data_IF_971587262944
#
_entry.id   IF_971587262944
#
_cell.length_a   1.000
_cell.length_b   1.000
_cell.length_c   1.000
_cell.angle_alpha   90.00
_cell.angle_beta   90.00
_cell.angle_gamma   90.00
#
_symmetry.space_group_name_H-M   'P 1'
#
loop_
_entity.id
_entity.type
_entity.pdbx_description
1 polymer ?
#
# COMPACT_ATOMS: atom_id res chain seq x y z
N UNK A 1 -17.40 -3.48 -14.76
CA UNK A 1 -18.01 -2.77 -15.57
C UNK A 1 -18.32 -1.45 -14.57
N UNK A 2 -18.18 -0.08 -14.76
CA UNK A 2 -18.53 0.93 -13.76
C UNK A 2 -19.76 1.43 -14.50
N UNK A 3 -20.92 2.04 -13.80
CA UNK A 3 -21.91 3.21 -14.00
C UNK A 3 -22.19 3.93 -13.29
N UNK A 4 -22.20 4.99 -13.76
CA UNK A 4 -21.97 6.54 -12.91
C UNK A 4 -24.11 6.56 -12.89
N UNK A 5 -24.49 6.76 -11.79
CA UNK A 5 -25.73 6.75 -11.64
C UNK A 5 -26.10 7.95 -11.26
N UNK A 6 -25.86 8.98 -10.77
CA UNK A 6 -25.82 10.43 -10.47
C UNK A 6 -24.06 11.07 -10.55
N UNK A 7 -23.92 12.44 -10.30
CA UNK A 7 -22.91 12.83 -10.44
C UNK A 7 -22.54 12.17 -8.45
N UNK A 8 -22.64 11.94 -8.01
CA UNK A 8 -22.81 11.91 -5.99
C UNK A 8 -22.56 10.06 -6.13
N UNK A 9 -22.85 9.23 -7.00
CA UNK A 9 -22.78 7.78 -7.01
C UNK A 9 -22.21 7.23 -7.92
N UNK A 10 -21.24 6.05 -7.74
CA UNK A 10 -21.07 5.23 -8.43
C UNK A 10 -20.51 3.91 -8.36
N UNK A 11 -21.24 3.03 -9.06
CA UNK A 11 -21.21 1.69 -9.07
C UNK A 11 -20.06 0.55 -9.80
N UNK A 12 -19.48 0.14 -9.15
CA UNK A 12 -18.39 -0.66 -9.61
C UNK A 12 -18.68 -2.09 -9.68
N UNK A 13 -18.36 -2.79 -10.55
CA UNK A 13 -18.33 -4.37 -10.52
C UNK A 13 -17.08 -5.07 -11.15
N UNK A 14 -16.75 -5.63 -10.40
CA UNK A 14 -14.79 -6.59 -11.10
C UNK A 14 -15.00 -7.99 -10.28
N UNK A 15 -14.85 -8.53 -11.87
CA UNK A 15 -14.68 -10.02 -11.66
C UNK A 15 -13.41 -10.52 -11.52
N UNK A 16 -12.94 -11.27 -11.08
CA UNK A 16 -11.45 -11.79 -11.38
C UNK A 16 -11.45 -13.42 -11.34
N UNK A 17 -11.07 -13.77 -12.57
CA UNK A 17 -10.80 -15.52 -12.05
C UNK A 17 -9.34 -15.53 -12.44
N UNK A 18 -8.85 -17.20 -11.85
CA UNK A 18 -7.53 -17.13 -11.48
C UNK A 18 -7.58 -18.70 -10.80
N UNK A 19 -6.42 -18.70 -9.66
CA UNK A 19 -6.59 -19.93 -8.79
C UNK A 19 -7.44 -19.70 -7.72
N UNK A 20 -7.55 -18.44 -7.72
CA UNK A 20 -8.79 -17.79 -6.39
C UNK A 20 -9.92 -16.54 -7.56
N UNK A 21 -10.95 -17.49 -7.70
CA UNK A 21 -12.02 -16.42 -8.25
C UNK A 21 -12.87 -15.72 -7.43
N UNK A 22 -12.60 -14.44 -7.58
CA UNK A 22 -13.44 -13.27 -6.80
C UNK A 22 -14.17 -12.60 -7.57
N UNK A 23 -15.67 -11.81 -6.70
CA UNK A 23 -16.51 -11.37 -8.01
C UNK A 23 -16.52 -10.07 -6.49
N UNK A 24 -16.65 -8.79 -6.69
CA UNK A 24 -16.37 -7.55 -5.90
C UNK A 24 -17.10 -6.15 -6.41
N UNK A 25 -18.56 -6.71 -6.01
CA UNK A 25 -19.55 -5.23 -6.19
C UNK A 25 -19.10 -3.98 -4.93
N UNK A 26 -18.65 -2.75 -6.14
CA UNK A 26 -18.92 -1.70 -4.67
C UNK A 26 -19.71 -0.63 -5.33
N UNK A 27 -20.24 -0.26 -4.19
CA UNK A 27 -21.15 1.25 -4.31
C UNK A 27 -19.90 2.55 -3.84
N UNK A 28 -20.26 3.47 -4.36
CA UNK A 28 -19.13 4.51 -3.77
C UNK A 28 -20.31 6.07 -3.76
N UNK A 29 -20.53 6.51 -2.50
CA UNK A 29 -21.33 7.45 -2.73
C UNK A 29 -21.23 8.87 -1.86
N UNK A 30 -20.81 9.85 -2.61
CA UNK A 30 -20.71 10.94 -1.51
C UNK A 30 -21.47 11.84 -0.84
N UNK A 31 -21.16 11.75 0.71
CA UNK A 31 -22.39 12.01 1.54
C UNK A 31 -22.26 13.37 2.13
N UNK A 32 -20.98 14.00 2.07
CA UNK A 32 -21.40 15.40 2.38
C UNK A 32 -20.04 15.69 1.08
N UNK A 33 -19.67 17.47 1.13
CA UNK A 33 -19.18 18.03 0.11
C UNK A 33 -17.46 17.10 0.52
N UNK A 34 -17.51 16.84 1.88
CA UNK A 34 -16.22 16.22 2.23
C UNK A 34 -15.90 14.43 2.97
N UNK A 35 -16.74 13.89 2.74
CA UNK A 35 -17.36 12.77 3.15
C UNK A 35 -17.50 11.98 2.20
N UNK A 36 -17.06 10.43 1.67
CA UNK A 36 -16.95 9.46 0.92
C UNK A 36 -17.33 8.58 1.52
N UNK A 37 -18.84 7.71 1.40
CA UNK A 37 -18.86 6.32 1.45
C UNK A 37 -18.85 5.38 0.66
N UNK A 38 -18.64 3.96 0.95
CA UNK A 38 -18.27 3.11 -0.08
C UNK A 38 -19.10 1.46 0.54
N UNK A 39 -19.51 0.67 0.55
CA UNK A 39 -19.79 -0.11 0.50
C UNK A 39 -19.15 -1.57 -0.37
N UNK A 40 -18.61 -1.95 -0.03
CA UNK A 40 -17.96 -3.42 -0.92
C UNK A 40 -18.34 -4.50 -0.76
N UNK A 41 -19.19 -5.23 -1.47
CA UNK A 41 -19.51 -6.95 -1.23
C UNK A 41 -18.38 -7.97 -2.52
N UNK A 42 -17.62 -8.90 -1.40
CA UNK A 42 -16.96 -9.08 -2.01
C UNK A 42 -17.22 -10.98 -1.67
N UNK A 43 -17.07 -11.53 -3.05
CA UNK A 43 -17.91 -13.06 -2.54
C UNK A 43 -15.78 -13.71 -3.22
N UNK A 44 -15.25 -14.30 -2.27
CA UNK A 44 -13.93 -14.98 -2.81
C UNK A 44 -14.39 -16.43 -2.82
N UNK A 45 -14.46 -17.29 -4.02
CA UNK A 45 -14.34 -18.91 -3.99
C UNK A 45 -13.41 -19.34 -3.09
N UNK A 46 -14.08 -20.45 -1.64
CA UNK A 46 -13.00 -21.00 -0.89
C UNK A 46 -13.11 -20.06 0.32
N UNK A 47 -13.42 -18.63 0.30
CA UNK A 47 -13.43 -18.16 1.75
C UNK A 47 -14.78 -17.42 2.17
N UNK A 48 -15.58 -17.70 1.27
CA UNK A 48 -17.21 -17.12 1.17
C UNK A 48 -17.21 -15.50 1.30
N UNK A 49 -18.74 -15.18 1.64
CA UNK A 49 -18.88 -13.98 1.60
C UNK A 49 -18.16 -12.71 2.29
N UNK A 50 -17.71 -11.52 2.32
CA UNK A 50 -17.43 -10.81 2.76
C UNK A 50 -17.63 -8.81 2.48
N UNK A 51 -18.32 -8.38 3.31
CA UNK A 51 -18.64 -6.72 3.85
C UNK A 51 -17.45 -6.22 4.06
N UNK A 52 -17.27 -4.83 3.38
CA UNK A 52 -16.40 -4.27 3.47
C UNK A 52 -17.18 -2.69 3.56
N UNK A 53 -17.12 -1.95 4.59
CA UNK A 53 -17.34 -0.78 4.73
C UNK A 53 -16.33 0.14 4.71
N UNK A 54 -16.44 1.56 4.01
CA UNK A 54 -15.26 2.58 4.20
C UNK A 54 -15.89 3.92 4.27
N UNK A 55 -15.57 4.71 5.06
CA UNK A 55 -15.81 5.82 5.41
C UNK A 55 -14.23 7.04 5.16
N UNK A 56 -14.23 7.56 4.17
CA UNK A 56 -13.42 8.54 3.91
C UNK A 56 -13.62 10.50 3.85
N UNK A 57 -13.22 10.63 4.69
CA UNK A 57 -13.34 12.42 5.08
C UNK A 57 -12.41 13.03 4.93
N UNK A 58 -12.38 14.14 4.27
CA UNK A 58 -11.19 15.59 4.44
C UNK A 58 -11.29 16.10 5.30
N UNK A 59 -10.41 16.19 6.50
CA UNK A 59 -9.76 15.95 7.71
C UNK A 59 -9.55 17.50 7.30
N UNK A 60 -8.98 18.34 7.33
CA UNK A 60 -8.19 19.66 6.84
C UNK A 60 -7.99 19.61 5.05
N UNK A 61 -7.33 20.68 4.62
CA UNK A 61 -6.88 20.84 3.35
C UNK A 61 -5.89 19.69 3.06
N UNK A 62 -5.16 19.11 3.60
CA UNK A 62 -4.46 18.41 3.15
C UNK A 62 -4.03 16.90 3.39
N UNK A 63 -5.12 16.74 4.64
CA UNK A 63 -5.26 15.78 5.18
C UNK A 63 -6.68 15.36 5.07
N UNK A 64 -6.26 13.49 4.76
CA UNK A 64 -7.78 12.77 4.67
C UNK A 64 -7.42 11.55 5.54
N UNK A 65 -8.63 11.39 6.44
CA UNK A 65 -8.51 10.55 7.25
C UNK A 65 -9.79 9.38 6.58
N UNK A 66 -9.47 7.82 6.79
CA UNK A 66 -10.20 7.29 6.48
C UNK A 66 -11.01 6.22 7.61
N UNK A 67 -12.03 5.28 7.37
CA UNK A 67 -12.10 4.05 8.53
C UNK A 67 -12.48 3.09 7.83
N UNK A 68 -11.88 2.00 7.58
CA UNK A 68 -12.44 0.73 6.61
C UNK A 68 -12.72 -0.50 7.75
N UNK A 69 -13.99 -1.27 7.78
CA UNK A 69 -14.93 -2.16 8.82
C UNK A 69 -14.82 -3.35 7.48
N UNK A 70 -14.12 -4.86 7.76
CA UNK A 70 -14.13 -5.16 6.83
C UNK A 70 -15.52 -6.41 7.80
N UNK A 71 -16.23 -7.09 7.44
CA UNK A 71 -16.74 -8.27 7.70
C UNK A 71 -16.56 -9.18 7.23
N UNK A 72 -16.68 -11.05 7.75
CA UNK A 72 -16.61 -11.62 6.89
C UNK A 72 -15.50 -12.59 7.57
N UNK A 73 -15.18 -13.91 6.54
CA UNK A 73 -14.16 -14.59 7.25
C UNK A 73 -12.70 -14.19 8.00
N UNK A 74 -12.65 -12.74 7.52
CA UNK A 74 -11.25 -12.18 7.86
C UNK A 74 -11.66 -10.79 8.32
N UNK A 75 -12.42 -10.58 9.29
CA UNK A 75 -12.98 -9.56 10.53
C UNK A 75 -11.80 -8.71 10.95
N UNK A 76 -12.09 -7.57 10.15
CA UNK A 76 -10.82 -6.34 10.64
C UNK A 76 -11.48 -4.83 10.49
N UNK A 77 -11.33 -3.56 11.59
CA UNK A 77 -11.15 -2.91 11.19
C UNK A 77 -9.98 -2.16 11.58
N UNK A 78 -10.13 -0.78 10.30
CA UNK A 78 -8.93 -0.54 10.22
C UNK A 78 -8.78 0.96 10.35
N UNK A 79 -8.74 1.91 10.54
CA UNK A 79 -8.74 3.68 10.58
C UNK A 79 -7.13 4.31 10.11
N UNK A 80 -6.90 5.20 9.71
CA UNK A 80 -5.67 6.22 9.37
C UNK A 80 -5.99 7.36 8.69
N UNK A 81 -4.88 8.14 8.91
CA UNK A 81 -4.94 9.67 7.75
C UNK A 81 -3.78 9.40 6.76
N UNK A 82 -4.20 10.34 5.82
CA UNK A 82 -3.00 10.37 4.93
C UNK A 82 -2.73 11.59 4.66
N UNK A 83 -1.50 12.75 5.19
CA UNK A 83 -1.32 13.90 5.04
C UNK A 83 -0.34 14.41 3.80
N UNK A 84 -0.58 15.22 3.44
CA UNK A 84 -0.16 15.79 2.24
C UNK A 84 0.85 17.00 2.18
N UNK A 85 1.95 17.45 1.83
CA UNK A 85 3.13 18.69 2.24
C UNK A 85 3.33 18.36 0.84
N UNK A 86 3.39 19.54 0.41
CA UNK A 86 4.36 19.57 -1.41
C UNK A 86 4.24 18.68 -2.11
N UNK A 87 5.36 17.85 -2.11
CA UNK A 87 6.08 16.66 -2.91
C UNK A 87 6.38 15.15 -2.14
N UNK A 88 5.81 15.91 -0.83
CA UNK A 88 5.82 14.23 0.50
C UNK A 88 4.30 14.24 0.50
N UNK A 89 4.04 12.81 0.98
CA UNK A 89 2.87 12.22 1.55
C UNK A 89 3.40 11.30 2.80
N UNK A 90 2.36 11.16 3.71
CA UNK A 90 2.50 10.50 4.49
C UNK A 90 1.54 9.96 5.22
N UNK A 91 1.58 8.72 5.41
CA UNK A 91 -0.18 7.89 5.58
C UNK A 91 0.40 6.77 6.60
N UNK A 92 -0.41 6.81 7.49
CA UNK A 92 -0.28 6.39 9.21
C UNK A 92 -1.66 5.43 9.25
N UNK A 93 -1.75 4.00 9.10
CA UNK A 93 -2.86 3.18 9.21
C UNK A 93 -2.67 2.51 10.84
N UNK A 94 -3.85 2.51 11.48
CA UNK A 94 -4.16 1.42 12.62
C UNK A 94 -4.84 0.46 12.38
N UNK A 95 -4.51 -0.59 12.37
CA UNK A 95 -5.77 -2.11 11.95
C UNK A 95 -5.73 -3.10 13.13
N UNK A 96 -6.90 -3.47 13.55
CA UNK A 96 -7.35 -4.56 14.46
C UNK A 96 -8.15 -5.48 13.73
N UNK A 97 -7.94 -7.00 13.87
CA UNK A 97 -8.50 -8.27 13.60
C UNK A 97 -8.24 -8.82 14.26
N UNK A 98 -9.04 -10.37 13.36
CA UNK A 98 -8.60 -11.45 13.74
C UNK A 98 -7.14 -12.15 13.36
N UNK A 99 -6.94 -11.79 12.51
CA UNK A 99 -5.28 -12.46 11.80
C UNK A 99 -4.88 -11.48 12.42
N UNK A 100 -4.58 -10.62 12.41
CA UNK A 100 -3.23 -9.29 13.39
C UNK A 100 -3.84 -8.16 13.60
N UNK A 101 -3.17 -7.03 14.20
CA UNK A 101 -3.48 -6.16 14.48
C UNK A 101 -1.53 -5.07 14.40
N UNK A 102 -2.04 -4.03 14.05
CA UNK A 102 -0.73 -3.44 13.73
C UNK A 102 -1.10 -1.59 13.63
N UNK A 103 -0.03 -1.50 13.41
CA UNK A 103 0.40 0.26 13.00
C UNK A 103 1.55 -0.48 11.44
N UNK A 104 0.57 0.58 10.30
CA UNK A 104 1.47 0.65 9.35
C UNK A 104 1.06 1.94 8.80
N UNK A 105 2.78 2.31 8.52
CA UNK A 105 3.13 3.50 8.29
C UNK A 105 3.52 3.68 6.44
N UNK A 106 3.39 4.85 5.79
CA UNK A 106 3.99 5.00 4.56
C UNK A 106 4.66 6.67 5.00
N UNK A 107 5.87 6.92 4.41
CA UNK A 107 6.57 8.29 3.68
C UNK A 107 6.94 8.30 2.29
N UNK A 108 6.15 8.68 1.39
CA UNK A 108 6.42 9.06 0.21
C UNK A 108 7.08 10.10 0.12
N UNK A 109 8.41 10.51 -1.20
CA UNK A 109 8.90 11.74 -1.24
C UNK A 109 8.88 11.56 -3.14
N UNK A 110 7.75 12.50 -3.41
CA UNK A 110 8.45 12.63 -5.30
C UNK A 110 9.57 13.36 -5.03
N UNK A 111 10.61 13.12 -5.42
CA UNK A 111 11.92 14.29 -6.04
C UNK A 111 11.91 14.83 -7.17
N UNK A 112 11.82 14.11 -8.29
CA UNK A 112 11.51 14.94 -9.41
C UNK A 112 10.24 13.99 -9.80
N UNK A 113 9.45 14.40 -11.28
CA UNK A 113 8.50 14.23 -12.04
C UNK A 113 8.75 12.60 -12.46
N UNK A 114 9.73 12.46 -12.37
CA UNK A 114 10.13 10.38 -12.63
C UNK A 114 10.66 9.98 -11.59
N UNK A 115 11.21 10.21 -10.23
CA UNK A 115 11.41 9.47 -8.97
C UNK A 115 10.56 9.81 -8.24
N UNK A 116 10.57 8.86 -6.66
CA UNK A 116 9.80 8.21 -6.21
C UNK A 116 10.57 7.46 -4.93
N UNK A 117 10.97 8.22 -4.16
CA UNK A 117 11.07 7.58 -2.65
C UNK A 117 10.03 7.02 -1.88
N UNK A 118 10.10 5.76 -1.20
CA UNK A 118 9.27 5.46 -0.32
C UNK A 118 10.07 4.56 0.73
N UNK A 119 9.43 4.92 1.79
CA UNK A 119 10.07 4.46 3.19
C UNK A 119 8.45 3.76 4.13
N UNK A 120 8.44 2.44 3.69
CA UNK A 120 7.42 2.66 5.01
C UNK A 120 7.29 1.13 6.08
N UNK A 121 6.70 1.11 6.81
CA UNK A 121 7.00 0.71 8.05
C UNK A 121 5.48 -0.47 8.50
N UNK A 122 5.76 -1.28 9.41
CA UNK A 122 4.77 -2.51 9.57
C UNK A 122 5.15 -2.92 11.30
N UNK A 123 4.35 -2.64 12.16
CA UNK A 123 4.75 -2.84 13.38
C UNK A 123 3.04 -3.42 14.06
N UNK A 124 3.38 -4.95 14.37
CA UNK A 124 2.21 -5.79 14.65
C UNK A 124 1.98 -6.98 15.40
N UNK A 125 1.47 -7.72 15.38
CA UNK A 125 1.37 -8.79 16.01
C UNK A 125 1.72 -10.13 14.92
N UNK A 126 1.84 -10.03 13.75
CA UNK A 126 2.54 -10.45 12.93
C UNK A 126 3.86 -10.66 12.80
N UNK A 127 4.36 -8.98 13.43
CA UNK A 127 5.48 -8.64 13.36
C UNK A 127 6.63 -7.49 12.91
N UNK A 128 7.85 -7.26 12.91
CA UNK A 128 8.02 -5.76 12.38
C UNK A 128 8.71 -6.00 10.64
N UNK A 129 8.33 -4.94 10.07
CA UNK A 129 8.61 -4.72 8.70
C UNK A 129 8.99 -3.28 8.66
N UNK A 130 10.53 -3.34 7.99
CA UNK A 130 10.72 -1.72 7.13
C UNK A 130 10.77 -2.20 5.48
N UNK A 131 10.43 -1.35 4.99
CA UNK A 131 10.60 -1.15 3.55
C UNK A 131 10.81 0.02 3.00
N UNK A 132 12.13 -0.19 2.58
CA UNK A 132 12.72 1.30 2.03
C UNK A 132 12.85 0.94 0.39
N UNK A 133 12.40 1.96 -0.25
CA UNK A 133 12.67 1.89 -2.12
C UNK A 133 12.42 2.45 -2.51
N UNK A 134 13.03 2.95 -3.82
CA UNK A 134 12.98 3.62 -4.89
C UNK A 134 12.59 3.15 -6.10
N UNK A 135 11.35 4.27 -6.99
CA UNK A 135 10.72 3.94 -8.01
C UNK A 135 11.53 5.17 -9.18
N UNK A 136 11.69 4.40 -10.27
CA UNK A 136 12.26 5.61 -11.71
C UNK A 136 11.00 5.55 -12.26
N UNK A 137 9.98 6.36 -12.85
CA UNK A 137 9.88 6.23 -14.42
C UNK A 137 10.24 6.28 -15.53
N UNK A 138 10.60 5.16 -16.22
CA UNK A 138 11.54 5.63 -17.39
C UNK A 138 10.82 5.90 -18.55
N UNK A 139 9.62 5.63 -19.09
CA UNK A 139 9.04 5.83 -19.70
C UNK A 139 7.59 6.46 -19.62
N UNK A 140 6.65 6.58 -20.21
CA UNK A 140 5.45 6.85 -20.23
C UNK A 140 4.57 5.71 -19.59
N UNK A 141 4.89 4.15 -20.35
CA UNK A 141 4.14 3.29 -19.63
C UNK A 141 4.80 2.39 -18.67
N UNK A 142 6.40 2.62 -18.56
CA UNK A 142 7.03 1.86 -17.71
C UNK A 142 7.52 2.13 -16.52
N UNK A 143 7.47 1.79 -15.02
CA UNK A 143 8.06 1.91 -13.94
C UNK A 143 8.91 1.17 -13.88
N UNK A 144 10.52 1.48 -13.22
CA UNK A 144 11.24 0.27 -12.46
C UNK A 144 10.99 1.01 -11.22
N UNK A 145 11.89 -0.31 -10.07
CA UNK A 145 11.57 0.20 -8.60
C UNK A 145 12.65 -1.13 -7.86
N UNK A 146 13.11 -0.59 -6.94
CA UNK A 146 14.04 -1.46 -5.94
C UNK A 146 13.27 -1.11 -4.78
N UNK A 147 12.97 -2.23 -3.41
CA UNK A 147 13.35 -1.98 -2.60
C UNK A 147 13.88 -2.58 -1.57
N UNK A 148 14.32 -3.04 -0.58
CA UNK A 148 15.06 -3.22 0.33
C UNK A 148 14.22 -3.41 1.35
N UNK A 149 13.65 -4.95 1.83
CA UNK A 149 12.68 -4.94 3.50
C UNK A 149 13.35 -5.68 4.46
N UNK A 150 13.50 -5.60 5.60
CA UNK A 150 14.07 -6.00 6.40
C UNK A 150 12.97 -6.37 7.35
N UNK A 151 12.84 -7.50 7.91
CA UNK A 151 11.75 -8.02 8.84
C UNK A 151 12.18 -9.44 9.58
N UNK A 152 11.33 -9.45 10.19
CA UNK A 152 11.65 -10.75 11.52
C UNK A 152 12.59 -11.88 10.61
N UNK A 153 11.54 -12.17 9.47
CA UNK A 153 11.77 -12.68 9.00
C UNK A 153 13.22 -13.36 7.85
N UNK A 154 13.72 -11.99 7.87
CA UNK A 154 14.83 -11.98 7.06
C UNK A 154 15.28 -10.71 5.95
N UNK A 155 16.01 -10.62 5.85
CA UNK A 155 16.72 -9.31 4.44
C UNK A 155 16.11 -9.91 3.32
N UNK A 156 15.02 -8.93 2.06
CA UNK A 156 14.72 -9.52 1.16
C UNK A 156 15.01 -7.99 0.46
N UNK A 157 15.31 -8.09 -0.97
CA UNK A 157 15.24 -7.33 -1.62
C UNK A 157 14.63 -7.52 -3.32
N UNK A 158 13.27 -6.35 -3.31
CA UNK A 158 12.38 -6.45 -4.22
C UNK A 158 12.56 -5.89 -5.46
N UNK A 159 12.31 -6.46 -6.27
CA UNK A 159 12.79 -5.67 -7.74
C UNK A 159 10.96 -5.59 -8.44
N UNK A 160 10.81 -3.99 -8.75
CA UNK A 160 9.36 -4.32 -9.14
C UNK A 160 9.70 -3.70 -10.53
N UNK A 161 9.08 -4.18 -11.57
CA UNK A 161 8.95 -3.62 -12.92
C UNK A 161 7.48 -3.54 -13.58
N UNK A 162 6.36 -2.32 -13.73
CA UNK A 162 5.23 -1.81 -13.82
C UNK A 162 5.41 -1.51 -15.56
N UNK A 163 5.26 -2.18 -16.36
CA UNK A 163 4.90 -2.33 -17.90
C UNK A 163 3.56 -2.24 -18.31
N UNK A 164 3.05 -1.56 -18.32
CA UNK A 164 1.24 -1.74 -19.29
C UNK A 164 0.25 -2.04 -18.65
N UNK A 165 0.14 -1.14 -17.32
CA UNK A 165 -0.23 -1.74 -16.24
C UNK A 165 -0.12 -3.55 -15.46
N UNK A 166 1.12 -4.00 -15.93
CA UNK A 166 1.33 -5.12 -15.35
C UNK A 166 2.59 -4.86 -14.50
N UNK A 167 2.45 -5.62 -14.10
CA UNK A 167 3.00 -5.46 -12.39
C UNK A 167 4.15 -6.94 -12.30
N UNK A 168 4.95 -6.71 -12.77
CA UNK A 168 6.13 -8.51 -12.06
C UNK A 168 6.90 -7.27 -10.49
N UNK A 169 6.63 -8.75 -9.48
CA UNK A 169 7.88 -8.26 -8.45
C UNK A 169 8.37 -9.57 -8.17
N UNK A 170 9.87 -9.49 -8.51
CA UNK A 170 11.02 -10.26 -8.21
C UNK A 170 11.44 -10.26 -6.67
N UNK A 171 10.85 -10.93 -5.76
CA UNK A 171 11.20 -10.65 -4.30
C UNK A 171 13.09 -11.75 -4.17
N UNK A 172 13.84 -11.55 -3.44
CA UNK A 172 15.07 -12.48 -3.78
C UNK A 172 15.28 -12.40 -2.05
N UNK A 173 15.33 -13.27 -1.80
CA UNK A 173 15.89 -13.86 -0.04
C UNK A 173 17.19 -13.45 0.14
N UNK A 174 17.73 -12.63 0.51
CA UNK A 174 19.30 -12.06 0.80
C UNK A 174 20.20 -12.82 2.27
N UNK A 175 18.94 -13.05 3.37
CA UNK A 175 19.41 -13.88 4.36
C UNK A 175 18.10 -13.84 5.07
N UNK A 176 17.82 -15.19 5.62
CA UNK A 176 16.90 -15.79 6.29
C UNK A 176 16.74 -15.64 7.42
N UNK A 177 18.25 -14.97 8.38
CA UNK A 177 17.83 -14.57 9.80
C UNK A 177 18.52 -13.20 9.64
N UNK A 178 18.20 -12.32 10.42
CA UNK A 178 18.16 -10.87 11.11
C UNK A 178 19.29 -10.79 11.99
N UNK A 179 20.39 -10.70 11.83
CA UNK A 179 20.88 -10.57 13.49
C UNK A 179 21.42 -8.67 13.07
N UNK A 180 21.21 -8.61 14.55
CA UNK A 180 20.97 -7.24 14.61
C UNK A 180 22.21 -6.44 13.96
N UNK A 181 23.80 -6.75 13.82
CA UNK A 181 24.58 -6.32 13.29
C UNK A 181 24.30 -5.98 11.52
N UNK A 182 23.54 -7.29 10.83
CA UNK A 182 23.13 -7.14 9.58
C UNK A 182 22.05 -6.26 8.92
N UNK A 183 21.07 -5.86 10.15
CA UNK A 183 19.90 -5.14 10.30
C UNK A 183 20.29 -3.45 10.12
N UNK A 184 21.47 -3.21 10.57
CA UNK A 184 22.60 -2.28 10.98
C UNK A 184 23.10 -1.84 9.20
N UNK A 185 23.82 -2.09 8.71
CA UNK A 185 24.41 -2.78 7.65
C UNK A 185 23.17 -2.76 6.37
N UNK A 186 22.32 -3.33 6.61
CA UNK A 186 21.24 -3.13 5.76
C UNK A 186 20.46 -1.50 5.82
N UNK A 187 20.20 -1.10 7.12
CA UNK A 187 20.14 0.55 6.83
C UNK A 187 20.99 1.73 6.28
N UNK A 188 21.83 1.41 6.52
CA UNK A 188 23.33 1.58 6.36
C UNK A 188 23.41 1.96 4.51
N UNK A 189 23.56 0.63 4.28
CA UNK A 189 23.59 0.36 2.41
C UNK A 189 22.89 1.02 1.81
N UNK A 190 21.19 1.44 1.56
CA UNK A 190 20.84 2.07 0.74
C UNK A 190 21.30 3.61 0.62
N UNK A 191 21.26 4.40 2.25
CA UNK A 191 22.03 6.06 1.64
C UNK A 191 23.29 5.94 1.33
N UNK A 192 24.28 4.88 1.50
CA UNK A 192 25.65 4.84 0.51
C UNK A 192 25.28 4.54 -0.77
N UNK A 193 24.41 3.49 -0.86
CA UNK A 193 24.57 3.32 -2.44
C UNK A 193 23.54 4.24 -2.96
N UNK A 194 23.07 5.02 -2.50
CA UNK A 194 22.04 6.25 -3.34
C UNK A 194 23.21 7.53 -3.43
N UNK A 195 23.94 7.76 -2.30
CA UNK A 195 25.21 8.89 -2.23
C UNK A 195 26.15 8.56 -3.79
N UNK A 196 26.90 7.02 -3.32
CA UNK A 196 27.29 6.98 -4.25
C UNK A 196 26.92 6.76 -5.73
N UNK A 197 25.76 6.77 -6.30
CA UNK A 197 25.13 7.02 -7.30
C UNK A 197 25.04 8.58 -7.54
N UNK A 198 24.77 9.52 -6.72
CA UNK A 198 24.92 10.64 -6.99
C UNK A 198 26.02 11.65 -7.00
N UNK A 199 27.32 10.14 -7.45
CA UNK A 199 28.24 10.75 -7.31
C UNK A 199 29.18 10.32 -8.58
N UNK A 200 28.35 9.61 -9.17
CA UNK A 200 28.27 9.24 -10.60
C UNK A 200 27.48 9.24 -11.72
N UNK A 201 26.54 10.18 -11.28
CA UNK A 201 26.25 10.69 -12.27
C UNK A 201 25.60 12.40 -12.15
#
# INVERSE_FOLDING_TARGET
WRRAFSPLTSRDVRAQTGQTSAVTATVTRQLTTHTTGAVSHNYIAQQGFGLQLMLQRQLFAQTRGHLTWNVGPVSSMSTGATHAFGKNAVKCDFSVGLAASGLNGHFIRQMDENRVYRVGWKLGTAGAELDVGATKQVDEDTALGASIVVSLRGLSLRFRVNRQGQRFVVPILLTPMVTWRKSLLAFTLPPIAIALLRHFV
#
